data_IF_172432523455
#
_entry.id   IF_172432523455
#
_cell.length_a   1.000
_cell.length_b   1.000
_cell.length_c   1.000
_cell.angle_alpha   90.00
_cell.angle_beta   90.00
_cell.angle_gamma   90.00
#
_symmetry.space_group_name_H-M   'P 1'
#
loop_
_entity.id
_entity.type
_entity.pdbx_description
1 polymer ?
#
# COMPACT_ATOMS: atom_id res chain seq x y z
N UNK A 1 -31.21 -14.19 -35.45
CA UNK A 1 -31.63 -12.98 -35.17
C UNK A 1 -30.23 -12.18 -33.87
N UNK A 2 -29.37 -11.59 -34.56
CA UNK A 2 -28.27 -10.97 -34.21
C UNK A 2 -28.32 -10.11 -33.19
N UNK A 3 -29.79 -9.46 -33.61
CA UNK A 3 -30.19 -8.52 -32.73
C UNK A 3 -30.84 -8.81 -31.12
N UNK A 4 -31.04 -10.32 -31.37
CA UNK A 4 -32.04 -10.89 -30.06
C UNK A 4 -31.57 -11.99 -29.45
N UNK A 5 -30.40 -12.40 -30.07
CA UNK A 5 -29.85 -13.49 -29.41
C UNK A 5 -28.19 -12.80 -28.94
N UNK A 6 -28.84 -12.67 -27.37
CA UNK A 6 -27.93 -12.04 -26.47
C UNK A 6 -26.86 -13.31 -26.00
N UNK A 7 -26.81 -14.60 -26.61
CA UNK A 7 -26.18 -15.37 -25.64
C UNK A 7 -24.61 -15.52 -26.73
N UNK A 8 -24.76 -14.70 -27.54
CA UNK A 8 -23.81 -14.58 -28.43
C UNK A 8 -22.71 -13.30 -28.45
N UNK A 9 -23.59 -12.79 -28.40
CA UNK A 9 -23.13 -10.94 -27.69
C UNK A 9 -21.98 -10.75 -26.97
N UNK A 10 -21.14 -9.89 -27.28
CA UNK A 10 -19.79 -9.14 -27.03
C UNK A 10 -20.21 -7.83 -27.21
N UNK A 11 -19.87 -7.38 -26.08
CA UNK A 11 -20.07 -5.97 -26.12
C UNK A 11 -18.80 -4.77 -25.48
N UNK A 12 -18.03 -4.27 -25.66
CA UNK A 12 -17.23 -3.47 -24.86
C UNK A 12 -17.52 -1.90 -25.29
N UNK A 13 -17.79 -1.32 -23.68
CA UNK A 13 -17.84 0.58 -23.52
C UNK A 13 -16.95 0.81 -23.04
N UNK A 14 -16.37 2.23 -23.23
CA UNK A 14 -15.12 2.61 -22.61
C UNK A 14 -15.76 4.25 -22.65
N UNK A 15 -15.76 4.64 -21.71
CA UNK A 15 -15.23 6.51 -21.40
C UNK A 15 -14.38 6.84 -20.69
N UNK A 16 -13.51 7.57 -21.11
CA UNK A 16 -11.79 8.05 -20.34
C UNK A 16 -12.28 9.87 -20.45
N UNK A 17 -11.71 10.09 -19.35
CA UNK A 17 -11.64 11.92 -18.96
C UNK A 17 -10.05 11.69 -18.95
N UNK A 18 -9.23 12.44 -19.63
CA UNK A 18 -7.65 12.48 -19.25
C UNK A 18 -7.51 13.87 -19.06
N UNK A 19 -6.82 14.03 -18.16
CA UNK A 19 -5.94 16.14 -17.99
C UNK A 19 -4.73 15.89 -17.68
N UNK A 20 -4.16 17.07 -17.54
CA UNK A 20 -2.59 16.89 -16.93
C UNK A 20 -2.43 16.05 -15.77
N UNK A 21 -3.48 16.30 -14.94
CA UNK A 21 -2.99 15.32 -13.55
C UNK A 21 -4.08 14.32 -13.27
N UNK A 22 -5.18 14.45 -13.73
CA UNK A 22 -5.68 12.97 -13.71
C UNK A 22 -6.29 12.28 -14.76
N UNK A 23 -6.48 11.04 -14.83
CA UNK A 23 -7.10 10.28 -15.49
C UNK A 23 -8.20 9.27 -14.66
N UNK A 24 -9.80 9.20 -15.31
CA UNK A 24 -10.45 8.57 -14.99
C UNK A 24 -11.63 8.23 -16.25
N UNK A 25 -11.65 6.38 -15.67
CA UNK A 25 -11.82 5.23 -16.63
C UNK A 25 -13.18 4.78 -15.91
N UNK A 26 -14.35 4.36 -16.97
CA UNK A 26 -15.55 3.57 -16.86
C UNK A 26 -15.64 2.49 -18.22
N UNK A 27 -15.54 1.54 -17.82
CA UNK A 27 -15.08 0.32 -18.85
C UNK A 27 -16.43 -0.59 -18.55
N UNK A 28 -16.87 -1.33 -19.39
CA UNK A 28 -17.97 -2.04 -19.02
C UNK A 28 -17.92 -3.37 -20.81
N UNK A 29 -17.21 -4.72 -20.04
CA UNK A 29 -17.49 -5.64 -21.25
C UNK A 29 -18.37 -6.54 -20.77
N UNK A 30 -19.28 -6.44 -21.51
CA UNK A 30 -20.50 -7.88 -21.69
C UNK A 30 -19.82 -8.90 -22.21
N UNK A 31 -19.96 -10.48 -22.20
CA UNK A 31 -19.54 -11.37 -22.99
C UNK A 31 -20.85 -12.14 -22.60
N UNK A 32 -21.61 -12.96 -23.54
CA UNK A 32 -22.68 -13.56 -23.25
C UNK A 32 -23.63 -13.54 -22.38
N UNK A 33 -23.90 -12.39 -22.23
CA UNK A 33 -24.88 -11.58 -20.53
C UNK A 33 -23.66 -11.36 -19.66
N UNK A 34 -22.72 -12.03 -19.09
CA UNK A 34 -21.86 -11.79 -18.52
C UNK A 34 -21.30 -10.57 -18.44
N UNK A 35 -21.28 -9.72 -17.46
CA UNK A 35 -21.31 -8.15 -16.97
C UNK A 35 -19.68 -8.11 -16.31
N UNK A 36 -19.05 -7.23 -17.01
CA UNK A 36 -17.95 -6.73 -16.04
C UNK A 36 -17.42 -5.39 -16.05
N UNK A 37 -17.47 -4.44 -15.19
CA UNK A 37 -16.72 -3.47 -15.23
C UNK A 37 -15.12 -3.01 -14.42
N UNK A 38 -14.63 -2.58 -15.26
CA UNK A 38 -13.33 -2.54 -14.74
C UNK A 38 -12.82 -0.75 -14.93
N UNK A 39 -12.56 -0.21 -13.62
CA UNK A 39 -12.60 1.54 -13.64
C UNK A 39 -11.23 2.02 -12.69
N UNK A 40 -10.44 3.00 -13.65
CA UNK A 40 -8.84 3.04 -12.72
C UNK A 40 -9.36 4.74 -12.67
N UNK A 41 -9.06 5.53 -11.79
CA UNK A 41 -9.21 6.62 -11.33
C UNK A 41 -7.34 6.97 -10.79
N UNK A 42 -6.56 8.05 -11.17
CA UNK A 42 -5.48 9.07 -10.84
C UNK A 42 -5.80 10.03 -11.37
N UNK A 43 -5.19 10.89 -9.88
CA UNK A 43 -4.96 12.18 -9.59
C UNK A 43 -3.71 12.76 -8.94
N UNK A 44 -3.03 13.41 -9.67
CA UNK A 44 -2.05 14.37 -8.85
C UNK A 44 -1.08 14.86 -10.19
N UNK A 45 0.05 15.00 -9.41
CA UNK A 45 1.55 15.45 -10.30
C UNK A 45 2.80 14.44 -10.08
N UNK A 46 2.85 13.39 -10.54
CA UNK A 46 3.57 12.46 -9.95
C UNK A 46 5.04 12.58 -10.60
N UNK A 47 6.24 13.18 -9.95
CA UNK A 47 7.55 13.24 -10.61
C UNK A 47 7.98 11.36 -9.81
N UNK A 48 9.07 11.20 -10.57
CA UNK A 48 9.93 10.25 -10.43
C UNK A 48 10.47 9.91 -8.91
N UNK A 49 10.70 11.44 -8.68
CA UNK A 49 11.43 11.28 -6.96
C UNK A 49 10.17 11.87 -5.73
N UNK A 50 9.79 12.92 -6.66
CA UNK A 50 8.82 13.68 -5.70
C UNK A 50 7.29 13.59 -5.88
N UNK A 51 6.44 14.24 -5.07
CA UNK A 51 5.52 15.07 -5.34
C UNK A 51 3.99 13.59 -4.57
N UNK A 52 3.05 14.49 -5.25
CA UNK A 52 1.27 13.67 -4.48
C UNK A 52 0.78 13.36 -6.04
N UNK A 53 0.42 11.61 -5.65
CA UNK A 53 -0.52 11.05 -6.55
C UNK A 53 -1.11 10.02 -5.60
N UNK A 54 -2.50 9.79 -6.48
CA UNK A 54 -3.35 9.08 -6.13
C UNK A 54 -3.82 7.66 -7.24
N UNK A 55 -3.74 6.64 -7.04
CA UNK A 55 -4.71 5.93 -8.09
C UNK A 55 -5.60 4.63 -7.25
N UNK A 56 -6.58 4.88 -7.94
CA UNK A 56 -7.66 3.60 -7.68
C UNK A 56 -8.07 2.11 -8.61
N UNK A 57 -8.15 1.78 -8.01
CA UNK A 57 -8.45 0.14 -9.71
C UNK A 57 -10.16 -0.18 -8.94
N UNK A 58 -10.83 -0.48 -9.13
CA UNK A 58 -11.83 -1.58 -9.11
C UNK A 58 -12.30 -2.25 -10.60
N UNK A 59 -12.69 -3.81 -9.90
CA UNK A 59 -13.39 -4.42 -11.01
C UNK A 59 -14.58 -5.14 -9.91
N UNK A 60 -15.52 -5.19 -10.73
CA UNK A 60 -16.43 -5.68 -10.73
C UNK A 60 -16.73 -6.76 -11.21
N UNK A 61 -17.03 -7.70 -10.92
CA UNK A 61 -17.24 -9.15 -11.51
C UNK A 61 -18.84 -9.52 -11.39
N UNK A 62 -19.19 -10.30 -12.56
CA UNK A 62 -21.10 -10.09 -12.76
C UNK A 62 -21.43 -11.28 -11.65
N UNK A 63 -20.90 -11.94 -10.63
CA UNK A 63 -21.00 -12.50 -10.10
C UNK A 63 -21.48 -11.53 -9.00
N UNK A 64 -21.55 -10.22 -9.00
CA UNK A 64 -21.48 -9.29 -7.99
C UNK A 64 -20.24 -9.12 -6.85
N UNK A 65 -19.22 -9.91 -7.17
CA UNK A 65 -17.81 -10.23 -6.24
C UNK A 65 -17.07 -8.18 -6.76
N UNK A 66 -16.38 -7.84 -5.60
CA UNK A 66 -15.83 -6.87 -6.15
C UNK A 66 -14.29 -7.14 -5.66
N UNK A 67 -13.58 -6.47 -6.51
CA UNK A 67 -11.62 -6.40 -6.15
C UNK A 67 -11.69 -4.88 -6.22
N UNK A 68 -10.69 -4.26 -5.50
CA UNK A 68 -10.39 -2.74 -5.88
C UNK A 68 -8.86 -2.55 -5.13
N UNK A 69 -8.46 -1.80 -5.10
CA UNK A 69 -7.13 -1.41 -4.59
C UNK A 69 -6.91 0.12 -4.77
N UNK A 70 -6.53 0.93 -3.49
CA UNK A 70 -5.99 2.10 -3.86
C UNK A 70 -4.84 2.60 -3.21
N UNK A 71 -3.95 3.37 -4.05
CA UNK A 71 -2.21 4.14 -3.74
C UNK A 71 -2.15 5.51 -3.50
N UNK A 72 -1.69 5.52 -2.45
CA UNK A 72 -1.25 6.83 -2.37
C UNK A 72 -0.21 7.33 -1.91
N UNK A 73 0.61 8.05 -2.23
CA UNK A 73 2.21 8.63 -2.29
C UNK A 73 1.53 10.40 -1.90
N UNK A 74 2.89 10.50 -0.88
CA UNK A 74 3.12 12.24 -0.82
C UNK A 74 4.82 12.04 -0.16
N UNK A 75 5.36 12.45 -1.53
CA UNK A 75 6.70 12.42 -1.01
C UNK A 75 7.55 14.17 -1.40
N UNK A 76 8.17 14.27 -1.14
CA UNK A 76 9.25 15.44 -0.87
C UNK A 76 10.71 15.29 -0.74
N UNK A 77 11.64 15.94 -1.68
CA UNK A 77 12.99 16.07 -1.33
C UNK A 77 13.01 17.75 -0.88
N UNK A 78 14.15 17.76 0.50
CA UNK A 78 14.55 19.16 0.81
C UNK A 78 15.41 19.11 1.32
N UNK A 79 16.20 19.69 1.36
CA UNK A 79 17.85 20.27 1.30
C UNK A 79 18.32 18.69 1.33
N UNK A 80 18.47 17.96 0.38
CA UNK A 80 18.85 16.62 -0.16
C UNK A 80 18.79 15.89 0.56
N UNK A 81 17.66 16.09 1.20
CA UNK A 81 16.68 15.00 2.17
C UNK A 81 15.48 14.72 1.75
N UNK A 82 15.04 12.78 2.31
CA UNK A 82 13.49 12.53 1.49
C UNK A 82 12.81 12.65 2.57
N UNK A 83 11.82 13.25 2.46
CA UNK A 83 10.38 12.53 2.99
C UNK A 83 9.24 12.11 2.10
N UNK A 84 8.55 11.03 3.03
CA UNK A 84 7.19 10.97 2.59
C UNK A 84 6.42 9.89 3.19
N UNK A 85 4.56 9.73 2.45
CA UNK A 85 4.00 9.22 3.23
C UNK A 85 3.67 8.75 2.35
N UNK A 86 3.21 7.08 2.22
CA UNK A 86 2.70 6.09 1.01
C UNK A 86 1.50 5.25 2.03
N UNK A 87 0.55 5.19 1.09
CA UNK A 87 -0.54 4.13 1.69
C UNK A 87 -0.76 3.44 0.46
N UNK A 88 -1.57 1.90 0.82
CA UNK A 88 -1.45 0.86 -0.06
C UNK A 88 -3.15 0.42 0.21
N UNK A 89 -4.14 -0.11 0.15
CA UNK A 89 -4.54 -1.03 0.14
C UNK A 89 -5.52 -1.70 -1.19
N UNK A 90 -5.97 -2.95 -0.67
CA UNK A 90 -6.34 -3.77 -1.80
C UNK A 90 -7.58 -4.63 -0.70
N UNK A 91 -9.01 -4.53 -1.75
CA UNK A 91 -9.75 -5.34 -0.88
C UNK A 91 -10.59 -6.92 -2.21
N UNK A 92 -10.74 -7.76 -1.45
CA UNK A 92 -11.90 -8.53 -2.07
C UNK A 92 -13.15 -8.46 -1.22
N UNK A 93 -14.33 -8.01 -1.92
CA UNK A 93 -15.64 -7.64 -1.51
C UNK A 93 -16.64 -9.03 -2.18
N UNK A 94 -17.05 -10.13 -0.84
CA UNK A 94 -18.07 -11.05 -1.60
C UNK A 94 -19.28 -10.69 -2.07
N UNK A 95 -20.25 -11.49 -2.97
CA UNK A 95 -21.44 -10.82 -2.47
C UNK A 95 -22.13 -10.77 -1.71
N UNK A 96 -23.03 -9.85 -0.90
CA UNK A 96 -23.48 -9.86 0.05
C UNK A 96 -22.99 -9.39 1.33
N UNK A 97 -21.87 -8.61 0.84
CA UNK A 97 -21.23 -7.24 1.31
C UNK A 97 -19.77 -7.56 1.90
N UNK A 98 -19.52 -9.06 2.67
CA UNK A 98 -18.98 -9.32 2.85
C UNK A 98 -17.17 -8.77 2.53
N UNK A 99 -16.23 -8.25 3.51
CA UNK A 99 -15.29 -7.51 2.56
C UNK A 99 -14.04 -8.53 3.30
N UNK A 100 -12.93 -9.10 2.60
CA UNK A 100 -11.30 -8.78 2.99
C UNK A 100 -10.42 -7.61 2.41
N UNK A 101 -9.24 -7.43 3.55
CA UNK A 101 -8.38 -6.57 3.07
C UNK A 101 -6.87 -6.63 3.54
N UNK A 102 -6.37 -6.03 2.59
CA UNK A 102 -4.99 -5.75 3.21
C UNK A 102 -4.50 -4.06 3.08
N UNK A 103 -3.91 -3.40 3.95
CA UNK A 103 -3.72 -2.06 4.12
C UNK A 103 -2.37 -1.78 4.49
N UNK A 104 -1.91 -1.46 4.37
CA UNK A 104 -0.34 -0.54 4.56
C UNK A 104 -0.11 0.75 4.23
N UNK A 105 0.40 1.00 5.34
CA UNK A 105 1.28 2.80 5.64
C UNK A 105 2.36 2.75 5.71
N UNK A 106 3.32 3.44 4.97
CA UNK A 106 4.98 3.80 4.78
C UNK A 106 5.08 5.33 5.50
N UNK A 107 6.10 5.62 6.44
CA UNK A 107 6.60 6.58 6.51
C UNK A 107 8.16 6.73 6.20
N UNK A 108 8.42 7.65 5.71
CA UNK A 108 10.27 7.86 5.89
C UNK A 108 10.42 9.45 6.49
N UNK A 109 11.07 9.77 7.25
CA UNK A 109 11.43 10.83 7.52
C UNK A 109 12.93 11.28 7.17
N UNK A 110 12.82 11.94 6.50
CA UNK A 110 14.47 13.05 6.34
C UNK A 110 15.49 12.08 5.49
N UNK A 111 15.32 11.01 5.24
CA UNK A 111 16.35 9.78 4.61
C UNK A 111 17.24 10.92 3.86
N UNK A 112 19.06 10.73 4.23
CA UNK A 112 19.73 10.40 3.72
C UNK A 112 20.84 10.15 3.13
N UNK A 113 21.03 10.23 1.84
CA UNK A 113 21.40 8.60 0.94
C UNK A 113 23.44 9.08 1.33
N UNK A 114 23.60 10.19 1.73
CA UNK A 114 24.74 10.69 1.87
C UNK A 114 25.67 10.07 3.40
N UNK A 115 24.59 10.18 4.14
CA UNK A 115 25.16 10.16 5.52
C UNK A 115 24.38 8.26 5.89
N UNK A 116 23.62 7.89 4.50
CA UNK A 116 22.59 6.37 4.89
C UNK A 116 21.88 6.77 6.60
N UNK A 117 21.47 7.97 6.46
CA UNK A 117 20.27 7.82 7.52
C UNK A 117 19.18 7.77 7.04
N UNK A 118 18.47 7.01 7.81
CA UNK A 118 16.73 7.04 7.55
C UNK A 118 15.79 6.69 8.96
N UNK A 119 14.61 7.27 8.51
CA UNK A 119 13.90 6.63 10.08
C UNK A 119 12.64 6.45 9.48
N UNK A 120 11.85 4.93 9.76
CA UNK A 120 10.99 4.79 8.74
C UNK A 120 9.93 4.03 9.74
N UNK A 121 8.61 4.06 8.84
CA UNK A 121 7.69 3.57 10.08
C UNK A 121 6.80 2.68 8.92
N UNK A 122 6.31 1.56 9.24
CA UNK A 122 5.40 0.61 8.40
C UNK A 122 4.17 0.03 9.41
N UNK A 123 3.10 0.01 8.56
CA UNK A 123 2.44 -0.63 9.41
C UNK A 123 1.38 -1.08 8.40
N UNK A 124 1.43 -2.66 8.55
CA UNK A 124 0.34 -3.30 8.11
C UNK A 124 -0.60 -3.98 8.63
N UNK A 125 -2.01 -3.51 7.96
CA UNK A 125 -3.40 -4.58 8.49
C UNK A 125 -4.07 -5.39 7.64
N UNK A 126 -4.24 -6.52 7.92
CA UNK A 126 -5.26 -7.35 7.16
C UNK A 126 -6.02 -7.93 8.30
N UNK A 127 -7.51 -7.50 7.14
CA UNK A 127 -8.60 -7.71 7.82
C UNK A 127 -9.25 -8.97 7.01
N UNK A 128 -9.68 -10.09 7.98
CA UNK A 128 -10.57 -11.07 7.21
C UNK A 128 -11.74 -11.10 6.84
N UNK A 129 -13.09 -11.99 5.93
CA UNK A 129 -14.34 -11.48 5.85
C UNK A 129 -15.02 -11.48 6.95
N UNK A 130 -14.47 -12.51 8.17
CA UNK A 130 -15.60 -11.77 9.18
C UNK A 130 -15.23 -10.59 10.60
N UNK A 131 -14.83 -10.12 9.79
CA UNK A 131 -13.91 -8.55 10.24
C UNK A 131 -12.79 -8.92 11.65
N UNK A 132 -12.55 -9.85 11.60
CA UNK A 132 -10.98 -9.97 12.25
C UNK A 132 -9.86 -9.75 11.68
N UNK A 133 -8.34 -9.22 12.51
CA UNK A 133 -7.61 -8.52 12.31
C UNK A 133 -6.18 -8.74 12.27
N UNK A 134 -5.27 -9.04 11.80
CA UNK A 134 -3.75 -8.77 12.43
C UNK A 134 -3.30 -7.65 12.06
N UNK A 135 -2.05 -6.76 12.37
CA UNK A 135 -1.89 -5.43 12.76
C UNK A 135 -0.18 -6.13 12.77
N UNK A 136 0.41 -6.06 11.88
CA UNK A 136 2.15 -5.62 12.07
C UNK A 136 2.66 -4.25 11.73
N UNK A 137 3.51 -4.05 13.05
CA UNK A 137 3.83 -2.55 12.86
C UNK A 137 5.74 -2.66 13.42
N UNK A 138 6.16 -1.84 11.95
CA UNK A 138 7.72 -1.84 11.89
C UNK A 138 8.30 -1.28 12.24
N UNK A 139 9.14 -0.69 12.81
CA UNK A 139 9.92 0.72 12.59
C UNK A 139 11.43 0.28 12.64
N UNK A 140 12.17 0.72 11.60
CA UNK A 140 13.75 0.95 11.23
C UNK A 140 14.04 2.59 11.39
N UNK A 141 15.27 2.08 11.98
CA UNK A 141 16.26 3.40 11.79
C UNK A 141 17.44 3.13 12.02
N UNK A 142 18.40 3.86 10.56
CA UNK A 142 19.90 3.86 10.48
C UNK A 142 20.19 5.27 11.22
N UNK A 143 21.50 5.72 11.70
CA UNK A 143 21.98 6.90 12.38
C UNK A 143 23.78 7.00 12.45
N UNK A 144 23.85 7.22 11.85
CA UNK A 144 25.75 7.94 11.95
C UNK A 144 25.62 8.57 13.54
N UNK A 145 26.86 7.95 14.40
CA UNK A 145 26.65 7.82 15.53
C UNK A 145 28.41 7.76 16.25
N UNK A 146 29.22 9.17 15.70
CA UNK A 146 30.61 9.88 15.94
C UNK A 146 30.90 8.80 14.36
N UNK A 147 32.20 8.33 15.07
CA UNK A 147 33.01 7.21 14.15
C UNK A 147 32.33 6.10 13.81
N UNK A 148 31.24 6.16 14.27
CA UNK A 148 30.24 4.38 14.32
C UNK A 148 28.72 4.83 13.61
N UNK A 149 27.90 3.69 13.58
CA UNK A 149 26.85 3.61 12.65
C UNK A 149 26.08 3.31 14.06
N UNK A 150 24.83 3.84 14.07
CA UNK A 150 23.79 3.06 15.15
C UNK A 150 22.46 2.35 14.36
N UNK A 151 21.84 1.59 14.26
CA UNK A 151 20.55 0.82 13.94
C UNK A 151 19.57 0.72 14.80
N UNK A 152 18.37 0.57 14.86
CA UNK A 152 17.45 0.34 15.40
C UNK A 152 16.02 -0.32 15.12
N UNK A 153 15.57 -0.98 15.26
CA UNK A 153 14.48 -2.49 14.49
C UNK A 153 13.43 -2.35 15.96
N UNK A 154 12.30 -2.04 15.52
CA UNK A 154 11.19 -3.20 15.95
C UNK A 154 10.14 -3.46 15.26
N UNK A 155 9.10 -4.67 15.73
CA UNK A 155 8.26 -5.46 15.30
C UNK A 155 7.57 -5.34 16.14
N UNK A 156 6.02 -5.34 15.58
CA UNK A 156 5.18 -5.55 16.78
C UNK A 156 3.89 -6.33 15.72
N UNK A 157 3.23 -7.32 16.62
CA UNK A 157 2.36 -8.33 15.97
C UNK A 157 0.56 -7.86 16.97
N UNK A 158 0.01 -7.58 16.44
CA UNK A 158 -1.17 -7.40 17.26
C UNK A 158 -2.32 -8.30 16.03
N UNK A 159 -3.58 -7.78 16.85
CA UNK A 159 -5.16 -7.95 16.18
C UNK A 159 -5.82 -9.45 16.99
N UNK A 160 -6.88 -8.76 16.26
CA UNK A 160 -8.05 -9.97 16.94
C UNK A 160 -7.94 -11.42 16.45
N UNK A 161 -7.11 -11.99 15.38
CA UNK A 161 -6.81 -12.93 14.83
C UNK A 161 -5.08 -13.78 15.77
N UNK A 162 -4.95 -12.96 16.55
CA UNK A 162 -3.94 -13.44 17.43
C UNK A 162 -4.20 -13.70 18.66
N UNK A 163 -3.88 -14.64 19.52
CA UNK A 163 -4.15 -15.15 21.27
C UNK A 163 -3.25 -14.16 21.87
N UNK A 164 -2.36 -13.43 21.71
CA UNK A 164 -1.65 -12.76 22.25
C UNK A 164 -0.39 -11.39 21.41
N UNK A 165 -0.42 -10.49 21.75
CA UNK A 165 0.59 -9.39 21.38
C UNK A 165 2.24 -9.86 21.20
N UNK A 166 2.89 -9.63 20.71
CA UNK A 166 4.26 -9.99 20.61
C UNK A 166 4.72 -8.43 20.24
N UNK A 167 5.80 -8.31 20.69
CA UNK A 167 6.92 -7.09 20.29
C UNK A 167 8.22 -7.84 20.71
N UNK A 168 9.09 -7.08 19.74
CA UNK A 168 10.58 -7.28 19.65
C UNK A 168 11.15 -5.97 19.25
N UNK A 169 12.05 -5.48 19.99
CA UNK A 169 13.22 -4.36 19.70
C UNK A 169 13.97 -4.91 19.97
N UNK A 170 14.95 -4.30 18.48
CA UNK A 170 16.83 -4.59 18.32
C UNK A 170 17.60 -3.58 18.41
N UNK A 171 18.35 -3.15 19.02
CA UNK A 171 19.59 -1.79 19.04
C UNK A 171 20.74 -2.04 19.29
N UNK A 172 21.23 -1.87 17.78
CA UNK A 172 22.64 -1.55 17.90
C UNK A 172 23.12 0.02 18.20
N UNK A 173 23.37 -0.12 19.52
CA UNK A 173 23.93 1.36 20.17
C UNK A 173 25.29 2.24 19.24
N UNK A 174 26.02 1.23 18.62
CA UNK A 174 27.61 1.76 18.01
C UNK A 174 27.52 0.21 17.04
N UNK A 175 28.12 0.74 15.73
CA UNK A 175 29.03 -0.95 15.14
C UNK A 175 29.95 -0.36 14.19
N UNK A 176 30.82 -1.04 13.94
CA UNK A 176 31.95 -0.90 12.89
C UNK A 176 32.07 -2.08 12.03
N UNK A 177 33.17 -2.16 11.31
CA UNK A 177 33.76 -3.33 10.77
C UNK A 177 33.99 -4.43 11.89
N UNK A 178 34.51 -4.14 13.05
CA UNK A 178 35.17 -5.04 13.98
C UNK A 178 35.45 -4.66 15.64
N UNK A 179 33.68 -4.10 15.86
CA UNK A 179 32.84 -3.67 16.96
C UNK A 179 31.57 -3.51 16.94
N UNK A 180 30.56 -3.90 17.75
CA UNK A 180 29.27 -3.73 17.70
C UNK A 180 28.88 -3.65 19.32
N UNK A 181 28.25 -2.69 19.66
CA UNK A 181 26.99 -2.86 20.90
C UNK A 181 25.66 -2.97 20.63
N UNK A 182 25.31 -3.57 21.49
CA UNK A 182 23.74 -3.50 20.85
C UNK A 182 22.77 -4.24 22.21
N UNK A 183 21.26 -4.34 22.40
CA UNK A 183 20.50 -5.16 23.49
C UNK A 183 19.31 -5.64 22.52
N UNK A 184 18.51 -6.34 23.24
CA UNK A 184 17.49 -6.49 23.04
C UNK A 184 16.18 -6.97 23.58
N UNK A 185 14.98 -6.10 23.33
CA UNK A 185 13.62 -6.27 24.23
C UNK A 185 12.62 -7.11 23.70
N UNK A 186 11.66 -7.59 24.76
CA UNK A 186 10.35 -8.10 24.40
C UNK A 186 9.95 -8.83 25.71
#
# INVERSE_FOLDING_TARGET
DFEKDNSKKVRFETKNKVTQTSFDSKNKVEVFSEKYELNVQSQGNPKPVDGKFNVKVSLLLPTGRQFGGEFQRDASTKDEKRSGKMAASVYDKQPGGKKRSVEWVGELKDMDVKTKFFDAVHNVKYSDLEGKDVVLDVTLKHAPAGSYKSAAGSLKVSGSLLPQVTELSVVVDEYCEHHAKYHVNG
#
